data_IF_762392859392
#
_entry.id   IF_762392859392
#
_cell.length_a   1.000
_cell.length_b   1.000
_cell.length_c   1.000
_cell.angle_alpha   90.00
_cell.angle_beta   90.00
_cell.angle_gamma   90.00
#
_symmetry.space_group_name_H-M   'P 1'
#
loop_
_entity.id
_entity.type
_entity.pdbx_description
1 polymer ?
#
# COMPACT_ATOMS: atom_id res chain seq x y z
N UNK A 1 15.11 14.59 5.18
CA UNK A 1 14.16 15.58 5.34
C UNK A 1 14.70 15.71 3.97
N UNK A 2 14.47 15.59 2.31
CA UNK A 2 14.25 16.06 1.03
C UNK A 2 13.27 15.95 0.34
N UNK A 3 12.38 15.17 0.58
CA UNK A 3 11.57 15.25 0.24
C UNK A 3 9.72 16.08 0.52
N UNK A 4 10.13 17.00 1.33
CA UNK A 4 8.90 18.13 2.04
C UNK A 4 9.19 19.31 1.28
N UNK A 5 10.81 19.42 0.85
CA UNK A 5 10.68 20.71 -0.23
C UNK A 5 10.64 20.74 -1.41
N UNK A 6 10.39 19.72 -2.22
CA UNK A 6 9.96 18.95 -3.52
C UNK A 6 8.42 19.05 -3.68
N UNK A 7 7.78 18.64 -2.49
CA UNK A 7 6.14 18.62 -2.51
C UNK A 7 5.78 20.04 -2.34
N UNK A 8 6.58 21.39 -1.92
CA UNK A 8 6.05 22.57 -1.39
C UNK A 8 4.91 22.46 0.19
N UNK A 9 5.13 21.12 0.97
CA UNK A 9 4.21 20.69 2.26
C UNK A 9 4.69 21.55 2.90
N UNK A 10 4.26 22.33 3.67
CA UNK A 10 4.47 22.72 5.19
C UNK A 10 4.41 21.85 6.05
N UNK A 11 5.69 21.30 6.70
CA UNK A 11 6.32 20.95 7.83
C UNK A 11 7.44 21.16 8.72
N UNK A 12 6.99 20.57 10.01
CA UNK A 12 7.97 20.77 10.95
C UNK A 12 8.64 19.79 11.01
N UNK A 13 9.76 20.11 11.98
CA UNK A 13 10.68 18.94 12.47
C UNK A 13 10.26 17.49 12.81
N UNK A 14 9.29 17.98 13.79
CA UNK A 14 8.36 17.05 14.71
C UNK A 14 7.75 15.98 13.83
N UNK A 15 6.73 16.51 13.09
CA UNK A 15 5.97 16.10 11.85
C UNK A 15 6.39 15.09 10.76
N UNK A 16 7.85 15.51 10.05
CA UNK A 16 9.31 14.89 9.58
C UNK A 16 9.34 13.73 10.25
N UNK A 17 9.72 14.08 11.08
CA UNK A 17 10.35 12.38 12.21
C UNK A 17 9.05 11.79 12.58
N UNK A 18 8.01 12.20 12.72
CA UNK A 18 7.17 11.29 12.77
C UNK A 18 5.96 10.26 11.75
N UNK A 19 6.35 10.66 10.54
CA UNK A 19 6.07 10.46 9.52
C UNK A 19 8.09 9.40 8.90
N UNK A 20 9.02 9.81 9.18
CA UNK A 20 10.39 9.30 8.70
C UNK A 20 9.77 7.68 9.87
N UNK A 21 9.41 7.44 10.98
CA UNK A 21 9.67 6.55 11.91
C UNK A 21 8.43 5.24 11.20
N UNK A 22 7.14 5.96 10.72
CA UNK A 22 6.42 5.25 10.23
C UNK A 22 6.92 4.68 8.97
N UNK A 23 7.63 5.53 8.23
CA UNK A 23 7.85 4.75 6.68
C UNK A 23 8.75 3.83 6.12
N UNK A 24 9.24 3.61 7.32
CA UNK A 24 10.05 1.98 7.86
C UNK A 24 11.86 2.06 7.21
N UNK A 25 11.96 3.61 6.79
CA UNK A 25 13.15 4.10 6.10
C UNK A 25 12.99 3.59 4.57
N UNK A 26 11.90 3.28 4.05
CA UNK A 26 11.97 3.27 2.35
C UNK A 26 11.17 4.88 2.26
N UNK A 27 11.81 5.33 1.50
CA UNK A 27 11.60 6.86 0.97
C UNK A 27 10.27 7.19 0.23
N UNK A 28 9.66 5.88 -0.62
CA UNK A 28 8.46 6.25 -0.99
C UNK A 28 7.07 6.30 -0.38
N UNK A 29 7.16 5.29 0.77
CA UNK A 29 6.52 5.58 1.83
C UNK A 29 6.27 6.21 2.61
N UNK A 30 7.30 7.30 2.75
CA UNK A 30 7.12 8.50 3.39
C UNK A 30 6.89 9.53 2.34
N UNK A 31 7.08 9.75 1.28
CA UNK A 31 6.31 10.26 0.83
C UNK A 31 4.63 10.42 0.44
N UNK A 32 4.36 8.57 0.46
CA UNK A 32 2.90 8.55 0.87
C UNK A 32 2.26 8.65 2.21
N UNK A 33 2.85 8.79 3.33
CA UNK A 33 2.37 9.31 4.37
C UNK A 33 2.55 10.59 4.30
N UNK A 34 3.32 11.39 4.38
CA UNK A 34 3.32 13.13 3.97
C UNK A 34 2.09 13.68 3.20
N UNK A 35 1.73 12.96 1.65
CA UNK A 35 0.58 13.71 0.97
C UNK A 35 -0.54 12.88 1.91
N UNK A 36 -0.76 11.74 2.59
CA UNK A 36 -1.71 11.80 3.06
C UNK A 36 -2.01 12.38 4.70
N UNK A 37 -1.31 12.42 5.22
CA UNK A 37 -0.93 13.64 6.44
C UNK A 37 -1.02 15.01 6.15
N UNK A 38 -1.09 15.23 5.12
CA UNK A 38 -0.66 16.62 4.47
C UNK A 38 -2.63 17.01 3.66
N UNK A 39 -3.33 16.06 3.14
CA UNK A 39 -4.23 15.63 2.99
C UNK A 39 -5.18 16.05 4.27
N UNK A 40 -5.14 15.18 5.03
CA UNK A 40 -5.81 15.31 6.27
C UNK A 40 -5.36 16.94 7.10
N UNK A 41 -4.51 17.37 7.31
CA UNK A 41 -4.17 18.68 7.73
C UNK A 41 -4.58 20.02 7.13
N UNK A 42 -5.25 19.98 5.74
CA UNK A 42 -6.03 20.65 4.96
C UNK A 42 -6.86 20.57 5.45
N UNK A 43 -7.93 19.52 5.54
CA UNK A 43 -8.93 19.17 5.97
C UNK A 43 -9.65 19.30 7.39
N UNK A 44 -8.21 19.43 8.18
CA UNK A 44 -8.89 19.03 9.69
C UNK A 44 -7.80 20.35 10.32
N UNK A 45 -7.16 21.09 9.45
CA UNK A 45 -6.39 22.31 10.55
C UNK A 45 -6.11 23.48 9.06
N UNK A 46 -4.22 23.68 9.25
CA UNK A 46 -4.27 24.98 8.47
C UNK A 46 -3.37 24.51 7.47
N UNK A 47 -3.05 22.95 7.47
CA UNK A 47 -2.53 22.75 5.83
C UNK A 47 -1.19 22.49 6.37
N UNK A 48 -0.76 22.55 7.74
CA UNK A 48 0.79 22.16 8.13
C UNK A 48 1.00 21.23 8.43
N UNK A 49 2.02 19.97 8.31
CA UNK A 49 2.10 18.88 8.99
C UNK A 49 3.08 19.29 10.13
N UNK A 50 2.36 19.17 11.14
CA UNK A 50 2.82 19.18 12.61
C UNK A 50 2.77 18.31 13.44
N UNK A 51 3.77 18.04 14.47
CA UNK A 51 4.42 16.73 15.12
C UNK A 51 2.83 16.07 15.95
N UNK A 52 1.96 16.92 16.14
CA UNK A 52 0.32 16.38 16.20
C UNK A 52 -0.38 15.75 15.63
N UNK A 53 -0.35 16.73 14.17
CA UNK A 53 -1.32 16.67 13.23
C UNK A 53 -0.79 15.29 12.34
N UNK A 54 0.82 14.91 12.53
CA UNK A 54 1.36 13.85 12.01
C UNK A 54 0.61 12.16 12.93
N UNK A 55 0.77 12.70 14.25
CA UNK A 55 0.52 11.74 14.57
C UNK A 55 -1.09 11.08 14.59
N UNK A 56 -1.62 11.93 14.85
CA UNK A 56 -3.13 11.71 14.56
C UNK A 56 -3.49 11.46 13.23
N UNK A 57 -3.05 11.81 12.17
CA UNK A 57 -3.46 11.40 10.81
C UNK A 57 -2.59 9.81 10.91
N UNK A 58 -1.51 9.47 11.11
CA UNK A 58 -0.93 8.50 11.43
C UNK A 58 -1.56 6.95 11.81
N UNK A 59 -1.73 7.48 13.14
CA UNK A 59 -2.80 6.61 14.18
C UNK A 59 -4.19 6.54 13.41
N UNK A 60 -4.75 7.30 12.46
CA UNK A 60 -6.25 7.55 12.12
C UNK A 60 -5.85 6.39 10.32
N UNK A 61 -4.54 6.43 10.14
CA UNK A 61 -3.96 5.72 8.68
C UNK A 61 -3.67 3.95 9.66
N UNK A 62 -4.33 3.76 10.28
CA UNK A 62 -3.66 2.70 11.29
C UNK A 62 -2.83 1.45 10.68
N UNK A 63 -1.90 1.56 10.64
CA UNK A 63 -0.67 1.06 9.39
C UNK A 63 -0.17 -0.40 10.76
N UNK A 64 -0.50 -1.39 9.86
CA UNK A 64 -0.36 -2.83 10.72
C UNK A 64 1.22 -2.92 10.77
N UNK A 65 1.64 -4.25 11.38
CA UNK A 65 3.24 -4.61 12.04
C UNK A 65 4.17 -4.85 10.97
N UNK A 66 3.07 -5.84 9.48
CA UNK A 66 3.84 -5.60 7.92
C UNK A 66 4.15 -4.12 7.34
N UNK A 67 2.92 -3.28 7.76
CA UNK A 67 3.05 -1.94 7.48
C UNK A 67 2.11 -1.88 6.08
N UNK A 68 1.14 -2.28 6.17
CA UNK A 68 -0.13 -1.99 5.23
C UNK A 68 -1.08 -1.30 5.74
N UNK A 69 -1.46 -0.15 5.15
CA UNK A 69 -2.63 0.68 5.71
C UNK A 69 -3.99 -0.12 5.27
N UNK A 70 -5.17 0.63 5.30
CA UNK A 70 -6.25 0.12 5.02
C UNK A 70 -6.31 -0.25 3.34
N UNK A 71 -5.66 0.65 2.37
CA UNK A 71 -5.98 0.76 1.18
C UNK A 71 -4.77 -0.17 1.05
N UNK A 72 -3.92 -0.97 1.27
CA UNK A 72 -2.89 -2.19 1.34
C UNK A 72 -4.04 -3.28 1.35
N UNK A 73 -4.15 -3.37 2.73
CA UNK A 73 -4.98 -4.34 2.86
C UNK A 73 -6.73 -4.66 2.02
N UNK A 74 -6.65 -3.53 2.10
CA UNK A 74 -8.44 -3.69 0.84
C UNK A 74 -8.00 -3.87 -0.35
N UNK A 75 -7.41 -3.44 -1.21
CA UNK A 75 -6.40 -3.91 -1.94
C UNK A 75 -6.14 -5.55 -2.62
N UNK A 76 -5.37 -6.43 -1.57
CA UNK A 76 -5.57 -7.75 -1.34
C UNK A 76 -6.44 -8.90 -1.13
N UNK A 77 -7.23 -8.17 0.12
CA UNK A 77 -8.61 -8.72 0.33
C UNK A 77 -9.78 -8.43 -0.70
N UNK A 78 -9.71 -7.85 -1.90
CA UNK A 78 -10.71 -7.36 -2.96
C UNK A 78 -10.00 -8.47 -3.71
N UNK A 79 -8.78 -8.45 -3.80
CA UNK A 79 -8.17 -9.51 -5.00
C UNK A 79 -8.25 -10.83 -4.44
N UNK A 80 -8.26 -11.23 -3.26
CA UNK A 80 -8.48 -12.89 -2.74
C UNK A 80 -10.09 -12.80 -2.55
N UNK A 81 -11.00 -12.11 -2.03
CA UNK A 81 -11.65 -12.62 -1.83
C UNK A 81 -13.16 -12.25 -3.21
N UNK A 82 -12.29 -11.11 -4.03
CA UNK A 82 -13.39 -10.81 -5.35
C UNK A 82 -13.33 -11.19 -6.16
N UNK A 83 -11.94 -11.53 -6.64
CA UNK A 83 -10.91 -12.27 -7.99
C UNK A 83 -11.05 -13.17 -7.39
N UNK A 84 -10.79 -13.97 -6.33
CA UNK A 84 -10.34 -15.31 -5.68
C UNK A 84 -8.27 -15.53 -6.31
N UNK A 85 -7.92 -14.62 -5.87
CA UNK A 85 -6.96 -14.44 -5.90
C UNK A 85 -5.96 -14.33 -7.11
N UNK A 86 -7.22 -13.66 -8.38
CA UNK A 86 -6.61 -13.13 -9.58
C UNK A 86 -6.37 -14.42 -10.37
N UNK A 87 -5.96 -14.05 -12.05
CA UNK A 87 -5.79 -12.90 -12.76
C UNK A 87 -6.25 -11.92 -12.83
N UNK A 88 -6.09 -10.15 -12.29
CA UNK A 88 -7.48 -9.38 -12.69
C UNK A 88 -6.90 -8.19 -13.02
N UNK A 89 -6.82 -7.72 -14.06
CA UNK A 89 -6.86 -5.85 -14.92
C UNK A 89 -6.47 -4.73 -13.51
N UNK A 90 -6.07 -4.28 -13.81
CA UNK A 90 -5.89 -3.03 -13.18
C UNK A 90 -6.84 -2.07 -13.22
N UNK A 91 -7.52 -2.22 -14.16
CA UNK A 91 -8.85 -1.38 -14.34
C UNK A 91 -9.92 -1.83 -13.93
N UNK A 92 -9.78 -3.11 -13.63
CA UNK A 92 -10.86 -3.61 -12.87
C UNK A 92 -10.52 -3.40 -11.14
N UNK A 93 -9.95 -3.59 -10.81
CA UNK A 93 -9.50 -3.23 -9.38
C UNK A 93 -9.45 -1.77 -9.14
N UNK A 94 -9.30 -1.30 -9.96
CA UNK A 94 -9.12 0.26 -9.45
C UNK A 94 -11.00 0.52 -9.19
N UNK A 95 -11.90 0.08 -10.26
CA UNK A 95 -13.12 0.20 -10.49
C UNK A 95 -13.72 -0.60 -8.85
N UNK A 96 -13.23 -2.05 -8.76
CA UNK A 96 -13.65 -2.31 -7.77
C UNK A 96 -13.42 -1.59 -6.07
N UNK A 97 -11.97 -0.92 -6.16
CA UNK A 97 -11.51 -0.29 -5.02
C UNK A 97 -12.22 1.09 -4.82
N UNK A 98 -12.91 1.69 -6.28
CA UNK A 98 -12.94 3.06 -6.33
C UNK A 98 -12.24 3.88 -6.07
N UNK A 99 -10.81 3.71 -6.61
CA UNK A 99 -9.68 4.13 -6.69
C UNK A 99 -9.11 4.62 -8.49
N UNK A 100 -8.12 5.39 -8.41
CA UNK A 100 -7.71 5.79 -9.67
C UNK A 100 -6.32 4.41 -9.95
N UNK A 101 -6.52 3.98 -11.27
CA UNK A 101 -5.48 3.16 -11.69
C UNK A 101 -3.89 3.62 -11.19
N UNK A 102 -3.46 4.74 -11.09
CA UNK A 102 -2.27 5.82 -11.07
C UNK A 102 -1.73 5.45 -9.51
N UNK A 103 -2.67 5.76 -8.68
CA UNK A 103 -2.75 5.17 -7.21
C UNK A 103 -2.34 3.84 -7.14
N UNK A 104 -3.09 2.61 -7.56
CA UNK A 104 -2.78 1.22 -7.59
C UNK A 104 -0.83 0.94 -8.30
N UNK A 105 -1.07 1.96 -9.39
CA UNK A 105 0.51 0.90 -9.75
C UNK A 105 1.40 1.82 -9.72
N UNK A 106 1.42 3.03 -8.92
CA UNK A 106 2.46 3.98 -8.97
C UNK A 106 2.22 4.24 -6.94
N UNK A 107 1.57 3.66 -6.59
CA UNK A 107 1.71 3.90 -4.75
C UNK A 107 1.28 2.34 -3.79
N UNK A 108 0.81 1.87 -4.15
CA UNK A 108 0.12 0.72 -3.78
C UNK A 108 1.00 -1.05 -3.90
N UNK A 109 1.16 -1.18 -5.53
CA UNK A 109 1.78 -2.28 -5.86
C UNK A 109 3.15 -2.23 -5.71
N UNK A 110 3.86 -1.13 -6.01
CA UNK A 110 5.40 -1.29 -5.54
C UNK A 110 5.96 -1.60 -4.30
N UNK A 111 5.53 -1.66 -3.45
CA UNK A 111 5.51 -2.22 -2.02
C UNK A 111 5.16 -3.60 -1.80
N UNK A 112 3.51 -4.04 -2.52
CA UNK A 112 3.15 -5.33 -2.63
C UNK A 112 4.37 -6.30 -3.19
N UNK A 113 4.30 -5.87 -4.22
CA UNK A 113 5.01 -6.34 -5.18
C UNK A 113 6.50 -6.71 -4.78
N UNK A 114 7.53 -5.96 -3.90
CA UNK A 114 8.69 -6.08 -3.37
C UNK A 114 8.17 -7.08 -1.94
N UNK A 115 7.40 -6.78 -1.30
CA UNK A 115 7.54 -7.54 0.04
C UNK A 115 6.70 -9.37 -0.54
N UNK A 116 5.94 -9.56 -2.08
CA UNK A 116 6.31 -10.40 -2.07
C UNK A 116 4.32 -11.33 -2.47
N UNK A 117 3.31 -9.92 -1.62
CA UNK A 117 2.40 -9.76 -0.91
C UNK A 117 1.38 -10.38 -2.78
N UNK A 118 2.00 -9.41 -3.85
CA UNK A 118 1.01 -9.24 -5.72
C UNK A 118 2.17 -9.68 -6.63
N UNK A 119 1.90 -10.38 -7.67
CA UNK A 119 2.66 -10.84 -8.80
C UNK A 119 2.25 -10.15 -9.93
N UNK A 120 2.73 -9.52 -10.30
CA UNK A 120 2.44 -8.91 -11.56
C UNK A 120 2.63 -10.24 -12.40
N UNK A 121 1.39 -10.31 -13.69
CA UNK A 121 1.48 -11.00 -14.94
C UNK A 121 0.73 -10.52 -15.91
N UNK A 122 1.12 -11.15 -17.70
CA UNK A 122 0.70 -10.47 -18.80
C UNK A 122 -0.58 -10.46 -18.80
N UNK A 123 -1.49 -11.29 -18.11
CA UNK A 123 -3.09 -11.74 -17.81
C UNK A 123 -3.46 -10.54 -16.69
N UNK A 124 -3.14 -10.37 -15.81
CA UNK A 124 -3.07 -9.52 -14.54
C UNK A 124 -2.68 -9.32 -13.49
N UNK A 125 -2.75 -9.11 -12.08
CA UNK A 125 -2.52 -8.55 -10.69
C UNK A 125 -2.66 -10.03 -9.99
N UNK A 126 -2.15 -10.84 -9.23
CA UNK A 126 -2.22 -12.17 -8.38
C UNK A 126 -1.79 -11.83 -7.33
N UNK A 127 -2.57 -12.42 -6.31
CA UNK A 127 -2.17 -12.80 -4.74
C UNK A 127 -1.57 -13.79 -4.74
N UNK A 128 -0.10 -13.63 -3.91
CA UNK A 128 0.53 -14.63 -4.03
C UNK A 128 0.31 -15.40 -2.37
N UNK A 129 0.65 -16.75 -1.97
CA UNK A 129 0.80 -17.33 -0.56
C UNK A 129 0.72 -16.38 0.37
N UNK A 130 1.75 -15.74 0.25
CA UNK A 130 1.97 -14.78 1.55
C UNK A 130 0.97 -13.53 1.86
N UNK A 131 0.24 -13.07 0.65
CA UNK A 131 -0.82 -12.70 0.80
C UNK A 131 -1.90 -13.58 1.79
N UNK A 132 -2.27 -14.84 1.46
CA UNK A 132 -3.55 -15.46 2.11
C UNK A 132 -3.13 -15.91 3.68
N UNK A 133 -1.45 -16.13 3.67
CA UNK A 133 -0.90 -16.23 5.22
C UNK A 133 -1.37 -14.98 6.17
N UNK A 134 -1.23 -14.05 5.55
CA UNK A 134 -0.66 -12.49 6.01
C UNK A 134 -2.83 -12.49 6.62
N UNK A 135 -3.17 -12.59 5.98
CA UNK A 135 -5.03 -12.41 5.94
C UNK A 135 -5.48 -13.28 7.19
N UNK A 136 -4.90 -14.63 7.16
CA UNK A 136 -5.23 -15.86 8.27
C UNK A 136 -5.51 -16.73 7.20
N UNK A 137 -5.75 -16.37 6.05
CA UNK A 137 -7.01 -17.43 5.24
C UNK A 137 -6.25 -18.41 4.20
N UNK A 138 -7.11 -19.60 4.43
CA UNK A 138 -6.63 -20.94 3.44
C UNK A 138 -6.37 -20.42 1.94
N UNK A 139 -4.96 -20.87 1.66
CA UNK A 139 -4.62 -20.47 0.02
C UNK A 139 -5.50 -21.96 -0.74
N UNK A 140 -5.94 -21.52 -1.25
CA UNK A 140 -6.92 -22.13 -2.00
C UNK A 140 -6.00 -22.72 -3.67
N UNK A 141 -4.79 -22.50 -3.68
CA UNK A 141 -3.58 -22.69 -4.92
C UNK A 141 -4.79 -21.44 -6.06
N UNK A 142 -3.11 -20.95 -6.45
CA UNK A 142 -3.34 -20.21 -7.89
C UNK A 142 -3.82 -20.61 -8.81
N UNK A 143 -4.88 -20.19 -10.42
CA UNK A 143 -4.56 -20.70 -11.43
C UNK A 143 -2.79 -20.81 -11.97
N UNK A 144 -2.41 -20.56 -11.32
CA UNK A 144 -0.63 -20.24 -12.32
C UNK A 144 -0.44 -21.67 -11.49
N UNK A 145 -0.19 -22.16 -10.19
CA UNK A 145 0.10 -23.17 -9.66
C UNK A 145 -0.90 -24.65 -10.27
N UNK A 146 -1.85 -24.45 -10.70
CA UNK A 146 -2.66 -25.59 -11.63
C UNK A 146 -1.79 -25.15 -13.05
N UNK A 147 -0.97 -24.43 -13.30
CA UNK A 147 -0.47 -24.24 -14.72
C UNK A 147 1.37 -24.98 -14.45
N UNK A 148 1.60 -25.49 -13.29
CA UNK A 148 2.96 -26.11 -13.16
C UNK A 148 4.11 -25.49 -12.75
N UNK A 149 3.77 -23.94 -12.66
CA UNK A 149 4.91 -22.77 -11.68
C UNK A 149 5.21 -23.19 -10.39
N UNK A 150 5.88 -23.87 -9.99
CA UNK A 150 6.82 -24.01 -8.94
C UNK A 150 7.76 -22.73 -8.17
N UNK A 151 6.52 -22.06 -7.52
CA UNK A 151 7.32 -20.29 -7.01
C UNK A 151 8.52 -20.60 -6.30
N UNK A 152 8.90 -21.89 -5.70
CA UNK A 152 9.77 -22.40 -4.77
C UNK A 152 11.30 -22.48 -5.33
N UNK A 153 11.17 -21.89 -6.71
CA UNK A 153 11.93 -22.01 -7.74
C UNK A 153 12.47 -20.62 -7.74
N UNK A 154 12.27 -19.46 -7.83
CA UNK A 154 12.60 -17.87 -7.87
C UNK A 154 13.35 -17.47 -6.85
N UNK A 155 13.70 -18.47 -6.31
CA UNK A 155 15.13 -17.79 -4.43
C UNK A 155 16.50 -17.87 -5.30
#
# INVERSE_FOLDING_TARGET
SRSAGILEIPTDSPGAAAIARRSRGTPRIANRLLRRVRDFAEVKGDGTVSGDTAEAALDLLNVDAEGFDHLDRRLLLTLIEKFDGGPVGVDSLAAALSEERGTIEDVLEPFLIQQGFILRTPRGRMATRHAYAHFGLPFQGSAAEHAGLDLDQLR
#
